data_IF_447985069699
#
_entry.id   IF_447985069699
#
_cell.length_a   1.000
_cell.length_b   1.000
_cell.length_c   1.000
_cell.angle_alpha   90.00
_cell.angle_beta   90.00
_cell.angle_gamma   90.00
#
_symmetry.space_group_name_H-M   'P 1'
#
loop_
_entity.id
_entity.type
_entity.pdbx_description
1 polymer ?
2 non-polymer ?
3 water ?
#
# COMPACT_ATOMS: atom_id res chain seq x y z
N UNK A 8 17.70 9.65 -15.71
CA UNK A 8 18.68 9.63 -14.61
C UNK A 8 19.25 11.02 -14.28
N UNK A 9 19.43 11.30 -13.00
CA UNK A 9 19.80 12.62 -12.43
C UNK A 9 20.56 12.42 -11.12
N UNK A 10 21.37 13.41 -10.73
CA UNK A 10 22.15 13.51 -9.46
C UNK A 10 21.23 13.34 -8.25
N UNK A 11 19.99 13.80 -8.36
CA UNK A 11 19.08 13.98 -7.22
C UNK A 11 17.94 12.98 -7.30
N UNK A 12 17.68 12.27 -6.20
CA UNK A 12 16.50 11.37 -6.07
C UNK A 12 15.44 12.08 -5.21
N UNK A 13 14.19 11.85 -5.59
CA UNK A 13 12.99 12.38 -4.91
C UNK A 13 12.31 11.18 -4.26
N UNK A 14 12.20 11.20 -2.93
CA UNK A 14 11.65 10.09 -2.13
C UNK A 14 10.29 10.52 -1.60
N UNK A 15 9.28 9.66 -1.71
CA UNK A 15 8.04 9.95 -0.95
C UNK A 15 7.53 8.68 -0.26
N UNK A 16 6.35 8.80 0.37
CA UNK A 16 5.78 7.77 1.26
C UNK A 16 6.66 7.63 2.50
N UNK A 17 7.33 8.71 2.92
CA UNK A 17 8.05 8.73 4.22
C UNK A 17 7.04 8.93 5.34
N UNK A 18 7.33 8.27 6.47
CA UNK A 18 6.54 8.34 7.73
C UNK A 18 6.51 9.80 8.21
N UNK A 19 5.32 10.41 8.24
CA UNK A 19 5.17 11.86 8.48
C UNK A 19 5.29 12.16 9.98
N UNK A 20 5.29 11.14 10.84
CA UNK A 20 5.38 11.34 12.32
C UNK A 20 6.82 11.69 12.69
N UNK A 21 7.77 11.49 11.79
CA UNK A 21 9.22 11.63 12.09
C UNK A 21 9.58 13.10 11.92
N UNK A 22 10.28 13.65 12.92
CA UNK A 22 10.84 15.02 12.93
C UNK A 22 11.88 15.16 11.81
N UNK A 23 11.95 16.37 11.24
CA UNK A 23 12.90 16.74 10.17
C UNK A 23 14.32 16.31 10.52
N UNK A 24 14.85 16.64 11.70
CA UNK A 24 16.30 16.44 11.97
C UNK A 24 16.62 14.94 11.99
N UNK A 25 15.79 14.15 12.64
CA UNK A 25 15.98 12.67 12.77
C UNK A 25 15.82 12.05 11.37
N UNK A 26 14.78 12.46 10.62
CA UNK A 26 14.56 11.93 9.25
C UNK A 26 15.82 12.13 8.41
N UNK A 27 16.49 13.30 8.48
CA UNK A 27 17.71 13.57 7.65
C UNK A 27 18.83 12.64 8.10
N UNK A 28 18.99 12.48 9.39
CA UNK A 28 20.10 11.68 9.96
C UNK A 28 19.92 10.21 9.59
N UNK A 29 18.71 9.69 9.69
CA UNK A 29 18.36 8.29 9.32
C UNK A 29 18.51 8.10 7.80
N UNK A 30 18.15 9.12 7.01
CA UNK A 30 18.35 9.07 5.53
C UNK A 30 19.86 8.98 5.18
N UNK A 31 20.73 9.77 5.81
CA UNK A 31 22.20 9.63 5.66
C UNK A 31 22.60 8.18 6.01
N UNK A 32 22.08 7.64 7.10
CA UNK A 32 22.49 6.31 7.60
C UNK A 32 22.32 5.24 6.49
N UNK A 33 21.24 5.31 5.70
CA UNK A 33 20.93 4.24 4.71
C UNK A 33 21.42 4.60 3.30
N UNK A 34 21.60 5.88 2.95
CA UNK A 34 21.96 6.32 1.58
C UNK A 34 23.46 6.60 1.43
N UNK A 35 24.22 6.87 2.50
CA UNK A 35 25.64 7.27 2.40
C UNK A 35 26.45 6.18 1.69
N UNK A 36 26.06 4.91 1.77
CA UNK A 36 26.91 3.86 1.15
C UNK A 36 26.90 4.01 -0.38
N UNK A 37 25.92 4.71 -0.97
CA UNK A 37 25.81 4.76 -2.46
C UNK A 37 26.85 5.72 -3.07
N UNK A 38 27.42 6.61 -2.26
CA UNK A 38 28.31 7.69 -2.75
C UNK A 38 28.18 8.95 -1.91
N UNK A 39 28.95 9.99 -2.23
CA UNK A 39 28.95 11.26 -1.47
C UNK A 39 27.60 11.95 -1.65
N UNK A 40 26.99 12.31 -0.53
CA UNK A 40 25.70 13.08 -0.50
C UNK A 40 26.05 14.54 -0.29
N UNK A 41 25.63 15.40 -1.23
CA UNK A 41 25.90 16.87 -1.09
C UNK A 41 24.89 17.49 -0.12
N UNK A 42 23.64 17.04 -0.15
CA UNK A 42 22.66 17.49 0.88
C UNK A 42 21.43 16.58 0.86
N UNK A 43 20.69 16.65 1.94
CA UNK A 43 19.33 16.06 2.03
C UNK A 43 18.36 17.19 2.36
N UNK A 44 17.38 17.41 1.50
CA UNK A 44 16.32 18.44 1.69
C UNK A 44 15.04 17.78 2.19
N UNK A 45 14.57 18.23 3.35
CA UNK A 45 13.26 17.83 3.95
C UNK A 45 12.48 19.07 4.36
N UNK A 46 11.23 19.21 3.90
CA UNK A 46 10.28 20.29 4.30
C UNK A 46 9.17 19.72 5.17
N UNK A 47 8.83 20.40 6.27
CA UNK A 47 7.63 20.05 7.09
C UNK A 47 6.45 20.96 6.69
N UNK A 48 6.60 21.81 5.67
CA UNK A 48 5.43 22.47 5.01
C UNK A 48 4.42 21.37 4.64
N UNK A 49 3.13 21.55 4.98
CA UNK A 49 2.14 20.45 5.10
C UNK A 49 2.14 19.58 3.83
N UNK A 50 1.97 20.20 2.66
CA UNK A 50 1.84 19.43 1.40
C UNK A 50 3.19 18.77 1.03
N UNK A 51 4.30 19.19 1.64
CA UNK A 51 5.65 18.61 1.35
C UNK A 51 6.08 17.61 2.44
N UNK A 52 5.20 17.28 3.38
CA UNK A 52 5.49 16.20 4.35
C UNK A 52 5.58 14.86 3.61
N UNK A 53 6.37 13.94 4.14
CA UNK A 53 6.39 12.56 3.61
C UNK A 53 7.36 12.43 2.47
N UNK A 54 8.12 13.48 2.20
CA UNK A 54 8.95 13.61 0.99
C UNK A 54 10.33 14.16 1.36
N UNK A 55 11.32 13.81 0.55
CA UNK A 55 12.72 14.22 0.75
C UNK A 55 13.46 14.24 -0.58
N UNK A 56 14.54 15.02 -0.66
CA UNK A 56 15.42 15.09 -1.85
C UNK A 56 16.82 14.72 -1.38
N UNK A 57 17.45 13.73 -2.02
CA UNK A 57 18.86 13.39 -1.73
C UNK A 57 19.69 13.74 -2.97
N UNK A 58 20.61 14.69 -2.81
CA UNK A 58 21.51 15.19 -3.88
C UNK A 58 22.82 14.42 -3.75
N UNK A 59 23.11 13.55 -4.69
CA UNK A 59 24.42 12.85 -4.79
C UNK A 59 25.36 13.69 -5.66
N UNK A 60 26.66 13.53 -5.43
CA UNK A 60 27.71 14.14 -6.27
C UNK A 60 27.71 13.50 -7.66
N UNK A 61 27.52 12.17 -7.77
CA UNK A 61 27.54 11.46 -9.08
C UNK A 61 26.15 10.92 -9.41
N UNK A 62 25.77 10.99 -10.69
CA UNK A 62 24.55 10.32 -11.25
C UNK A 62 24.59 8.80 -10.97
N UNK A 63 25.72 8.10 -11.14
CA UNK A 63 25.82 6.64 -10.92
C UNK A 63 25.39 6.29 -9.48
N UNK A 64 25.80 7.10 -8.51
CA UNK A 64 25.40 6.95 -7.08
C UNK A 64 23.87 7.06 -6.94
N UNK A 65 23.25 8.05 -7.58
CA UNK A 65 21.79 8.29 -7.52
C UNK A 65 21.09 7.09 -8.16
N UNK A 66 21.58 6.59 -9.30
CA UNK A 66 20.96 5.44 -9.99
C UNK A 66 21.00 4.19 -9.08
N UNK A 67 22.16 3.92 -8.49
CA UNK A 67 22.30 2.71 -7.62
C UNK A 67 21.43 2.86 -6.37
N UNK A 68 21.35 4.06 -5.78
CA UNK A 68 20.51 4.38 -4.61
C UNK A 68 19.06 4.08 -4.97
N UNK A 69 18.59 4.61 -6.08
CA UNK A 69 17.17 4.48 -6.49
C UNK A 69 16.84 2.99 -6.70
N UNK A 70 17.66 2.24 -7.45
CA UNK A 70 17.35 0.82 -7.78
C UNK A 70 17.45 -0.03 -6.49
N UNK A 71 18.49 0.15 -5.69
CA UNK A 71 18.70 -0.71 -4.49
C UNK A 71 17.66 -0.42 -3.40
N UNK A 72 17.22 0.83 -3.22
CA UNK A 72 16.40 1.22 -2.06
C UNK A 72 14.93 1.39 -2.44
N UNK A 73 14.56 1.11 -3.68
CA UNK A 73 13.13 1.11 -4.10
C UNK A 73 12.32 0.19 -3.16
N UNK A 74 11.28 0.74 -2.54
CA UNK A 74 10.38 -0.03 -1.65
C UNK A 74 10.97 -0.32 -0.29
N UNK A 75 12.14 0.21 0.04
CA UNK A 75 12.84 -0.16 1.29
C UNK A 75 11.97 0.29 2.47
N UNK A 76 11.59 -0.64 3.38
CA UNK A 76 10.77 -0.32 4.55
C UNK A 76 11.60 0.44 5.58
N UNK A 77 11.18 1.68 5.82
CA UNK A 77 11.90 2.68 6.62
C UNK A 77 10.89 3.34 7.54
N UNK A 78 11.07 3.27 8.85
CA UNK A 78 9.98 3.67 9.80
C UNK A 78 8.67 2.98 9.40
N UNK A 79 8.76 1.69 9.04
CA UNK A 79 7.61 0.80 8.75
C UNK A 79 6.88 1.15 7.46
N UNK A 80 7.45 1.99 6.60
CA UNK A 80 6.77 2.38 5.34
C UNK A 80 7.72 2.15 4.18
N UNK A 81 7.25 1.53 3.07
CA UNK A 81 8.07 1.32 1.88
C UNK A 81 8.27 2.65 1.15
N UNK A 82 9.51 3.10 1.05
CA UNK A 82 9.78 4.38 0.36
C UNK A 82 9.62 4.22 -1.17
N UNK A 83 9.09 5.25 -1.82
CA UNK A 83 8.99 5.32 -3.29
C UNK A 83 10.04 6.31 -3.78
N UNK A 84 10.86 5.91 -4.73
CA UNK A 84 12.03 6.73 -5.15
C UNK A 84 11.88 6.99 -6.64
N UNK A 85 12.10 8.23 -7.05
CA UNK A 85 12.19 8.58 -8.49
C UNK A 85 13.33 9.59 -8.65
N UNK A 86 13.81 9.79 -9.87
CA UNK A 86 14.77 10.87 -10.16
C UNK A 86 14.04 12.21 -10.07
N UNK A 87 14.68 13.22 -9.51
CA UNK A 87 14.20 14.63 -9.52
C UNK A 87 14.63 15.25 -10.85
N UNK A 88 13.69 15.68 -11.69
CA UNK A 88 14.04 16.41 -12.93
C UNK A 88 13.99 17.90 -12.64
N UNK A 89 15.01 18.63 -13.05
CA UNK A 89 15.05 20.11 -12.86
C UNK A 89 13.86 20.71 -13.61
N UNK A 90 13.16 21.65 -12.96
CA UNK A 90 12.06 22.45 -13.55
C UNK A 90 10.85 21.54 -13.86
N UNK A 91 10.70 20.41 -13.14
CA UNK A 91 9.55 19.48 -13.25
C UNK A 91 8.31 19.99 -12.46
N UNK A 92 8.46 21.05 -11.67
CA UNK A 92 7.36 21.65 -10.85
C UNK A 92 6.73 20.59 -9.91
N UNK A 93 7.56 19.85 -9.17
CA UNK A 93 7.05 18.85 -8.18
C UNK A 93 6.13 19.58 -7.19
N UNK A 94 6.57 20.76 -6.71
CA UNK A 94 5.88 21.48 -5.59
C UNK A 94 4.62 22.15 -6.14
N UNK A 95 4.72 22.81 -7.30
CA UNK A 95 3.63 23.59 -7.93
C UNK A 95 2.50 22.64 -8.37
N UNK A 96 2.82 21.43 -8.84
CA UNK A 96 1.80 20.40 -9.22
C UNK A 96 1.18 19.72 -7.99
N UNK A 97 1.82 19.81 -6.81
CA UNK A 97 1.43 19.08 -5.58
C UNK A 97 0.43 19.94 -4.79
N UNK A 98 -0.58 19.30 -4.23
CA UNK A 98 -1.60 19.98 -3.39
C UNK A 98 -1.68 19.35 -2.00
N UNK B 8 -21.78 -6.97 17.31
CA UNK B 8 -22.60 -6.47 16.17
C UNK B 8 -22.29 -5.00 15.88
N UNK B 9 -22.11 -4.68 14.60
CA UNK B 9 -21.63 -3.37 14.10
C UNK B 9 -22.47 -3.03 12.87
N UNK B 10 -22.53 -1.77 12.47
CA UNK B 10 -23.30 -1.34 11.26
C UNK B 10 -22.48 -1.66 10.00
N UNK B 11 -21.23 -2.10 10.16
CA UNK B 11 -20.35 -2.45 9.02
C UNK B 11 -20.14 -3.98 9.00
N UNK B 12 -20.29 -4.58 7.83
CA UNK B 12 -19.92 -6.02 7.60
C UNK B 12 -18.65 -6.06 6.74
N UNK B 13 -17.78 -6.98 7.11
CA UNK B 13 -16.50 -7.29 6.42
C UNK B 13 -16.72 -8.58 5.63
N UNK B 14 -16.50 -8.51 4.33
CA UNK B 14 -16.75 -9.68 3.44
C UNK B 14 -15.40 -10.14 2.86
N UNK B 15 -15.22 -11.46 2.86
CA UNK B 15 -13.99 -12.14 2.37
C UNK B 15 -14.40 -13.26 1.37
N UNK B 16 -13.42 -13.78 0.65
CA UNK B 16 -13.63 -14.88 -0.33
C UNK B 16 -14.39 -14.38 -1.55
N UNK B 17 -14.26 -13.10 -1.92
CA UNK B 17 -14.88 -12.55 -3.16
C UNK B 17 -13.97 -12.84 -4.36
N UNK B 18 -14.58 -13.05 -5.51
CA UNK B 18 -13.91 -13.29 -6.82
C UNK B 18 -13.03 -12.09 -7.17
N UNK B 19 -11.71 -12.27 -7.17
CA UNK B 19 -10.75 -11.15 -7.37
C UNK B 19 -10.63 -10.78 -8.86
N UNK B 20 -11.14 -11.61 -9.78
CA UNK B 20 -11.08 -11.30 -11.24
C UNK B 20 -12.10 -10.23 -11.62
N UNK B 21 -13.08 -9.89 -10.77
CA UNK B 21 -14.11 -8.89 -11.13
C UNK B 21 -13.53 -7.47 -10.95
N UNK B 22 -13.72 -6.61 -11.96
CA UNK B 22 -13.28 -5.19 -11.83
C UNK B 22 -14.02 -4.59 -10.63
N UNK B 23 -13.40 -3.65 -9.94
CA UNK B 23 -13.89 -3.14 -8.63
C UNK B 23 -15.18 -2.35 -8.78
N UNK B 24 -15.31 -1.56 -9.86
CA UNK B 24 -16.55 -0.77 -10.11
C UNK B 24 -17.71 -1.75 -10.29
N UNK B 25 -17.48 -2.83 -11.00
CA UNK B 25 -18.52 -3.89 -11.18
C UNK B 25 -18.81 -4.62 -9.85
N UNK B 26 -17.79 -5.06 -9.11
CA UNK B 26 -17.98 -5.76 -7.82
C UNK B 26 -18.85 -4.91 -6.89
N UNK B 27 -18.59 -3.61 -6.86
CA UNK B 27 -19.26 -2.67 -5.94
C UNK B 27 -20.74 -2.57 -6.34
N UNK B 28 -21.05 -2.49 -7.63
CA UNK B 28 -22.46 -2.38 -8.09
C UNK B 28 -23.22 -3.69 -7.81
N UNK B 29 -22.53 -4.80 -8.02
CA UNK B 29 -23.08 -6.17 -7.83
C UNK B 29 -23.33 -6.40 -6.33
N UNK B 30 -22.44 -5.93 -5.46
CA UNK B 30 -22.68 -5.90 -3.99
C UNK B 30 -23.90 -5.04 -3.61
N UNK B 31 -24.03 -3.84 -4.17
CA UNK B 31 -25.24 -3.01 -3.94
C UNK B 31 -26.49 -3.84 -4.31
N UNK B 32 -26.49 -4.47 -5.49
CA UNK B 32 -27.65 -5.21 -6.04
C UNK B 32 -28.14 -6.25 -5.03
N UNK B 33 -27.25 -6.94 -4.32
CA UNK B 33 -27.65 -8.06 -3.41
C UNK B 33 -27.84 -7.58 -1.96
N UNK B 34 -27.29 -6.44 -1.55
CA UNK B 34 -27.29 -6.00 -0.12
C UNK B 34 -28.28 -4.86 0.15
N UNK B 35 -28.73 -4.12 -0.87
CA UNK B 35 -29.60 -2.93 -0.67
C UNK B 35 -30.93 -3.33 0.00
N UNK B 36 -31.40 -4.56 -0.20
CA UNK B 36 -32.68 -5.04 0.38
C UNK B 36 -32.66 -5.01 1.92
N UNK B 37 -31.48 -4.96 2.58
CA UNK B 37 -31.38 -5.06 4.06
C UNK B 37 -31.53 -3.68 4.71
N UNK B 38 -31.37 -2.60 3.95
CA UNK B 38 -31.46 -1.22 4.48
C UNK B 38 -30.55 -0.28 3.74
N UNK B 39 -30.59 0.99 4.13
CA UNK B 39 -29.76 2.04 3.49
C UNK B 39 -28.29 1.66 3.70
N UNK B 40 -27.52 1.76 2.63
CA UNK B 40 -26.04 1.55 2.63
C UNK B 40 -25.39 2.93 2.53
N UNK B 41 -24.49 3.28 3.44
CA UNK B 41 -23.73 4.56 3.35
C UNK B 41 -22.69 4.42 2.23
N UNK B 42 -21.90 3.34 2.25
CA UNK B 42 -20.93 3.10 1.15
C UNK B 42 -20.53 1.63 1.13
N UNK B 43 -19.91 1.20 0.04
CA UNK B 43 -19.27 -0.14 -0.08
C UNK B 43 -17.80 0.11 -0.40
N UNK B 44 -16.91 -0.42 0.43
CA UNK B 44 -15.45 -0.24 0.27
C UNK B 44 -14.85 -1.48 -0.41
N UNK B 45 -14.18 -1.26 -1.52
CA UNK B 45 -13.43 -2.30 -2.28
C UNK B 45 -12.13 -1.65 -2.72
N UNK B 46 -11.11 -2.45 -3.02
CA UNK B 46 -9.77 -1.96 -3.42
C UNK B 46 -9.05 -3.05 -4.21
N UNK B 47 -8.28 -2.60 -5.22
CA UNK B 47 -7.35 -3.38 -6.07
C UNK B 47 -6.09 -3.76 -5.28
N UNK B 48 -5.81 -3.03 -4.21
CA UNK B 48 -4.55 -3.13 -3.45
C UNK B 48 -4.43 -4.55 -2.87
N UNK B 49 -3.23 -5.11 -2.82
CA UNK B 49 -2.99 -6.50 -2.36
C UNK B 49 -3.77 -6.81 -1.06
N UNK B 50 -3.62 -5.97 -0.03
CA UNK B 50 -4.14 -6.16 1.34
C UNK B 50 -5.67 -6.35 1.29
N UNK B 51 -6.34 -5.80 0.26
CA UNK B 51 -7.82 -5.82 0.13
C UNK B 51 -8.34 -6.78 -0.95
N UNK B 52 -7.47 -7.52 -1.63
CA UNK B 52 -7.95 -8.43 -2.72
C UNK B 52 -8.93 -9.48 -2.13
N UNK B 53 -10.08 -9.69 -2.75
CA UNK B 53 -11.08 -10.67 -2.31
C UNK B 53 -11.96 -10.17 -1.19
N UNK B 54 -11.88 -8.90 -0.83
CA UNK B 54 -12.54 -8.36 0.37
C UNK B 54 -13.35 -7.11 0.05
N UNK B 55 -14.27 -6.79 0.94
CA UNK B 55 -15.15 -5.59 0.85
C UNK B 55 -15.67 -5.28 2.24
N UNK B 56 -16.06 -4.01 2.44
CA UNK B 56 -16.84 -3.58 3.60
C UNK B 56 -18.18 -3.08 3.08
N UNK B 57 -19.27 -3.47 3.70
CA UNK B 57 -20.60 -2.83 3.43
C UNK B 57 -20.96 -2.08 4.70
N UNK B 58 -20.96 -0.74 4.61
CA UNK B 58 -21.29 0.17 5.76
C UNK B 58 -22.78 0.51 5.65
N UNK B 59 -23.58 -0.06 6.54
CA UNK B 59 -25.03 0.24 6.60
C UNK B 59 -25.25 1.42 7.53
N UNK B 60 -26.36 2.12 7.34
CA UNK B 60 -26.78 3.21 8.26
C UNK B 60 -27.13 2.62 9.64
N UNK B 61 -27.83 1.48 9.69
CA UNK B 61 -28.36 0.87 10.95
C UNK B 61 -27.72 -0.48 11.26
N UNK B 62 -27.39 -0.74 12.53
CA UNK B 62 -26.90 -2.07 13.02
C UNK B 62 -27.89 -3.17 12.59
N UNK B 63 -29.20 -2.96 12.67
CA UNK B 63 -30.19 -4.05 12.36
C UNK B 63 -30.01 -4.52 10.91
N UNK B 64 -29.79 -3.59 9.97
CA UNK B 64 -29.48 -3.88 8.55
C UNK B 64 -28.26 -4.82 8.47
N UNK B 65 -27.16 -4.45 9.14
CA UNK B 65 -25.93 -5.27 9.15
C UNK B 65 -26.20 -6.67 9.72
N UNK B 66 -26.94 -6.77 10.83
CA UNK B 66 -27.31 -8.07 11.45
C UNK B 66 -28.09 -8.92 10.45
N UNK B 67 -29.11 -8.36 9.82
CA UNK B 67 -29.96 -9.11 8.88
C UNK B 67 -29.10 -9.53 7.66
N UNK B 68 -28.25 -8.64 7.15
CA UNK B 68 -27.37 -8.92 5.96
C UNK B 68 -26.45 -10.10 6.29
N UNK B 69 -25.81 -10.07 7.44
CA UNK B 69 -24.81 -11.11 7.83
C UNK B 69 -25.55 -12.46 8.00
N UNK B 70 -26.66 -12.47 8.72
CA UNK B 70 -27.40 -13.73 8.99
C UNK B 70 -27.94 -14.32 7.68
N UNK B 71 -28.46 -13.47 6.78
CA UNK B 71 -29.12 -13.88 5.51
C UNK B 71 -28.10 -14.27 4.45
N UNK B 72 -26.94 -13.62 4.36
CA UNK B 72 -26.07 -13.77 3.15
C UNK B 72 -24.79 -14.54 3.44
N UNK B 73 -24.65 -15.04 4.67
CA UNK B 73 -23.51 -15.92 5.06
C UNK B 73 -23.42 -17.10 4.09
N UNK B 74 -22.27 -17.30 3.46
CA UNK B 74 -22.03 -18.37 2.48
C UNK B 74 -22.71 -18.16 1.12
N UNK B 75 -23.34 -17.02 0.87
CA UNK B 75 -24.04 -16.74 -0.41
C UNK B 75 -23.09 -16.87 -1.60
N UNK B 76 -23.42 -17.74 -2.60
CA UNK B 76 -22.58 -17.87 -3.79
C UNK B 76 -22.75 -16.68 -4.73
N UNK B 77 -21.64 -16.04 -5.04
CA UNK B 77 -21.54 -14.72 -5.70
C UNK B 77 -20.31 -14.80 -6.58
N UNK B 78 -20.46 -14.62 -7.90
CA UNK B 78 -19.34 -14.78 -8.88
C UNK B 78 -18.71 -16.15 -8.64
N UNK B 79 -19.55 -17.16 -8.36
CA UNK B 79 -19.15 -18.59 -8.30
C UNK B 79 -18.42 -18.91 -6.99
N UNK B 80 -18.50 -18.09 -5.93
CA UNK B 80 -17.76 -18.38 -4.68
C UNK B 80 -18.65 -18.01 -3.50
N UNK B 81 -18.67 -18.84 -2.44
CA UNK B 81 -19.44 -18.51 -1.24
C UNK B 81 -18.77 -17.38 -0.47
N UNK B 82 -19.51 -16.30 -0.22
CA UNK B 82 -18.89 -15.17 0.53
C UNK B 82 -18.92 -15.49 2.03
N UNK B 83 -17.93 -14.98 2.76
CA UNK B 83 -17.75 -15.16 4.22
C UNK B 83 -17.92 -13.79 4.89
N UNK B 84 -18.88 -13.66 5.80
CA UNK B 84 -19.26 -12.32 6.37
C UNK B 84 -19.01 -12.32 7.87
N UNK B 85 -18.39 -11.26 8.37
CA UNK B 85 -18.13 -11.00 9.80
C UNK B 85 -18.46 -9.53 10.07
N UNK B 86 -18.89 -9.19 11.28
CA UNK B 86 -19.04 -7.77 11.66
C UNK B 86 -17.64 -7.13 11.68
N UNK B 87 -17.52 -5.90 11.21
CA UNK B 87 -16.28 -5.09 11.38
C UNK B 87 -16.12 -4.83 12.88
N UNK B 88 -14.91 -5.05 13.41
CA UNK B 88 -14.58 -4.89 14.85
C UNK B 88 -14.90 -3.44 15.27
N UNK B 89 -14.33 -2.44 14.58
CA UNK B 89 -14.50 -0.97 14.85
C UNK B 89 -14.19 -0.18 13.56
N UNK B 90 -14.30 1.16 13.59
CA UNK B 90 -13.75 2.03 12.52
C UNK B 90 -12.26 1.74 12.38
N UNK B 91 -11.56 1.39 13.45
CA UNK B 91 -10.11 1.10 13.37
C UNK B 91 -9.82 -0.13 12.47
N UNK B 92 -10.61 -1.20 12.58
CA UNK B 92 -10.49 -2.44 11.75
C UNK B 92 -10.66 -2.07 10.27
N UNK B 93 -11.66 -1.27 9.93
CA UNK B 93 -11.88 -0.85 8.52
C UNK B 93 -10.66 -0.05 8.03
N UNK B 94 -10.16 0.93 8.78
CA UNK B 94 -9.01 1.79 8.36
C UNK B 94 -7.72 0.97 8.19
N UNK B 95 -7.38 0.14 9.16
CA UNK B 95 -6.18 -0.75 9.08
C UNK B 95 -6.23 -1.58 7.78
N UNK B 96 -7.42 -2.06 7.40
CA UNK B 96 -7.61 -2.96 6.23
C UNK B 96 -7.53 -2.17 4.90
N UNK B 97 -8.25 -1.05 4.77
CA UNK B 97 -8.43 -0.32 3.48
C UNK B 97 -7.21 0.52 3.12
N UNK B 98 -6.65 1.20 4.11
CA UNK B 98 -5.67 2.28 3.89
C UNK B 98 -4.45 2.06 4.77
N UNK C 8 21.12 -4.52 -8.33
CA UNK C 8 19.72 -4.92 -8.62
C UNK C 8 19.51 -5.37 -10.09
N UNK C 9 18.64 -6.36 -10.26
CA UNK C 9 18.39 -7.14 -11.50
C UNK C 9 16.94 -7.62 -11.42
N UNK C 10 16.27 -7.85 -12.55
CA UNK C 10 14.86 -8.32 -12.54
C UNK C 10 14.82 -9.82 -12.23
N UNK C 11 15.99 -10.50 -12.10
CA UNK C 11 16.06 -11.95 -11.78
C UNK C 11 16.60 -12.14 -10.38
N UNK C 12 15.89 -12.91 -9.56
CA UNK C 12 16.42 -13.41 -8.27
C UNK C 12 16.86 -14.86 -8.46
N UNK C 13 17.97 -15.15 -7.81
CA UNK C 13 18.61 -16.48 -7.68
C UNK C 13 18.29 -17.00 -6.27
N UNK C 14 17.56 -18.10 -6.21
CA UNK C 14 17.14 -18.72 -4.92
C UNK C 14 17.93 -20.03 -4.73
N UNK C 15 18.50 -20.24 -3.55
CA UNK C 15 19.07 -21.58 -3.25
C UNK C 15 18.68 -21.99 -1.83
N UNK C 16 19.18 -23.13 -1.39
CA UNK C 16 18.76 -23.75 -0.11
C UNK C 16 17.31 -24.20 -0.22
N UNK C 17 16.88 -24.60 -1.43
CA UNK C 17 15.52 -25.17 -1.62
C UNK C 17 15.61 -26.66 -1.29
N UNK C 18 14.51 -27.19 -0.79
CA UNK C 18 14.34 -28.63 -0.47
C UNK C 18 14.55 -29.42 -1.76
N UNK C 19 15.63 -30.20 -1.82
CA UNK C 19 16.10 -30.93 -3.03
C UNK C 19 15.23 -32.17 -3.31
N UNK C 20 14.33 -32.54 -2.42
CA UNK C 20 13.45 -33.72 -2.60
C UNK C 20 12.18 -33.32 -3.35
N UNK C 21 11.95 -32.03 -3.58
CA UNK C 21 10.69 -31.58 -4.27
C UNK C 21 10.91 -31.71 -5.78
N UNK C 22 9.99 -32.38 -6.47
CA UNK C 22 10.05 -32.54 -7.94
C UNK C 22 9.90 -31.16 -8.60
N UNK C 23 10.58 -30.97 -9.72
CA UNK C 23 10.75 -29.71 -10.50
C UNK C 23 9.40 -29.03 -10.78
N UNK C 24 8.43 -29.79 -11.30
CA UNK C 24 7.11 -29.23 -11.74
C UNK C 24 6.38 -28.64 -10.51
N UNK C 25 6.43 -29.34 -9.37
CA UNK C 25 5.78 -28.88 -8.13
C UNK C 25 6.57 -27.70 -7.55
N UNK C 26 7.90 -27.77 -7.50
CA UNK C 26 8.71 -26.65 -6.99
C UNK C 26 8.33 -25.36 -7.73
N UNK C 27 8.17 -25.45 -9.05
CA UNK C 27 7.92 -24.29 -9.93
C UNK C 27 6.58 -23.66 -9.57
N UNK C 28 5.55 -24.47 -9.40
CA UNK C 28 4.19 -23.97 -9.06
C UNK C 28 4.16 -23.42 -7.63
N UNK C 29 4.87 -24.04 -6.69
CA UNK C 29 4.90 -23.55 -5.29
C UNK C 29 5.67 -22.22 -5.24
N UNK C 30 6.64 -22.04 -6.13
CA UNK C 30 7.41 -20.78 -6.19
C UNK C 30 6.52 -19.68 -6.76
N UNK C 31 5.77 -20.01 -7.80
CA UNK C 31 4.79 -19.07 -8.39
C UNK C 31 3.83 -18.59 -7.29
N UNK C 32 3.34 -19.52 -6.48
CA UNK C 32 2.34 -19.28 -5.43
C UNK C 32 2.82 -18.19 -4.47
N UNK C 33 4.10 -18.21 -4.12
CA UNK C 33 4.55 -17.27 -3.06
C UNK C 33 5.20 -16.02 -3.68
N UNK C 34 5.66 -16.05 -4.94
CA UNK C 34 6.35 -14.89 -5.52
C UNK C 34 5.45 -14.06 -6.45
N UNK C 35 4.31 -14.58 -6.89
CA UNK C 35 3.52 -13.86 -7.93
C UNK C 35 3.01 -12.52 -7.39
N UNK C 36 2.82 -12.41 -6.07
CA UNK C 36 2.26 -11.16 -5.47
C UNK C 36 3.26 -9.99 -5.60
N UNK C 37 4.54 -10.20 -5.87
CA UNK C 37 5.51 -9.06 -6.01
C UNK C 37 5.36 -8.36 -7.36
N UNK C 38 4.69 -8.97 -8.33
CA UNK C 38 4.60 -8.47 -9.71
C UNK C 38 4.66 -9.61 -10.72
N UNK C 39 4.44 -9.26 -11.98
CA UNK C 39 4.38 -10.25 -13.07
C UNK C 39 5.71 -11.01 -13.14
N UNK C 40 5.62 -12.34 -13.16
CA UNK C 40 6.78 -13.26 -13.32
C UNK C 40 6.82 -13.62 -14.80
N UNK C 41 7.93 -13.42 -15.48
CA UNK C 41 8.05 -13.86 -16.89
C UNK C 41 8.42 -15.33 -16.96
N UNK C 42 9.21 -15.83 -16.02
CA UNK C 42 9.67 -17.23 -16.12
C UNK C 42 10.18 -17.70 -14.75
N UNK C 43 10.02 -18.97 -14.44
CA UNK C 43 10.75 -19.59 -13.31
C UNK C 43 11.61 -20.69 -13.91
N UNK C 44 12.93 -20.57 -13.75
CA UNK C 44 13.90 -21.55 -14.27
C UNK C 44 14.28 -22.52 -13.14
N UNK C 45 13.95 -23.80 -13.33
CA UNK C 45 14.37 -24.93 -12.46
C UNK C 45 14.81 -26.06 -13.38
N UNK C 46 15.58 -27.00 -12.89
CA UNK C 46 16.12 -28.09 -13.74
C UNK C 46 16.29 -29.36 -12.90
N UNK C 47 16.21 -30.52 -13.56
CA UNK C 47 16.55 -31.86 -13.01
C UNK C 47 18.08 -31.99 -12.82
N UNK C 48 18.86 -31.18 -13.53
CA UNK C 48 20.35 -31.09 -13.48
C UNK C 48 20.91 -31.06 -12.05
N UNK C 49 22.10 -31.62 -11.84
CA UNK C 49 22.92 -31.46 -10.60
C UNK C 49 23.33 -29.99 -10.42
N UNK C 50 23.56 -29.25 -11.50
CA UNK C 50 23.94 -27.81 -11.48
C UNK C 50 22.84 -26.96 -10.81
N UNK C 51 21.59 -27.39 -10.86
CA UNK C 51 20.42 -26.58 -10.44
C UNK C 51 19.67 -27.26 -9.27
N UNK C 52 20.19 -28.35 -8.71
CA UNK C 52 19.55 -29.03 -7.55
C UNK C 52 19.40 -28.02 -6.40
N UNK C 53 18.22 -27.85 -5.83
CA UNK C 53 18.03 -26.93 -4.69
C UNK C 53 18.04 -25.46 -5.08
N UNK C 54 17.94 -25.13 -6.37
CA UNK C 54 18.09 -23.73 -6.87
C UNK C 54 16.99 -23.40 -7.88
N UNK C 55 16.73 -22.12 -8.04
CA UNK C 55 15.75 -21.56 -9.00
C UNK C 55 16.16 -20.13 -9.35
N UNK C 56 15.77 -19.68 -10.55
CA UNK C 56 15.73 -18.25 -10.90
C UNK C 56 14.27 -17.89 -11.18
N UNK C 57 13.84 -16.79 -10.59
CA UNK C 57 12.53 -16.14 -10.88
C UNK C 57 12.85 -14.85 -11.63
N UNK C 58 12.38 -14.77 -12.87
CA UNK C 58 12.58 -13.62 -13.78
C UNK C 58 11.29 -12.81 -13.68
N UNK C 59 11.36 -11.64 -13.05
CA UNK C 59 10.23 -10.69 -12.97
C UNK C 59 10.24 -9.74 -14.17
N UNK C 60 9.07 -9.23 -14.52
CA UNK C 60 8.97 -8.22 -15.62
C UNK C 60 9.71 -6.96 -15.18
N UNK C 61 9.61 -6.54 -13.91
CA UNK C 61 10.20 -5.28 -13.39
C UNK C 61 11.25 -5.55 -12.30
N UNK C 62 12.37 -4.84 -12.34
CA UNK C 62 13.44 -4.82 -11.29
C UNK C 62 12.82 -4.59 -9.91
N UNK C 63 11.93 -3.59 -9.78
CA UNK C 63 11.27 -3.25 -8.50
C UNK C 63 10.58 -4.49 -7.87
N UNK C 64 9.97 -5.38 -8.66
CA UNK C 64 9.36 -6.65 -8.20
C UNK C 64 10.41 -7.57 -7.58
N UNK C 65 11.54 -7.76 -8.25
CA UNK C 65 12.69 -8.56 -7.79
C UNK C 65 13.21 -7.97 -6.47
N UNK C 66 13.36 -6.65 -6.42
CA UNK C 66 13.82 -5.91 -5.23
C UNK C 66 12.91 -6.21 -4.05
N UNK C 67 11.60 -6.11 -4.24
CA UNK C 67 10.61 -6.32 -3.15
C UNK C 67 10.63 -7.80 -2.74
N UNK C 68 10.72 -8.73 -3.69
CA UNK C 68 10.77 -10.20 -3.43
C UNK C 68 11.96 -10.53 -2.52
N UNK C 69 13.13 -10.01 -2.86
CA UNK C 69 14.41 -10.22 -2.14
C UNK C 69 14.29 -9.60 -0.74
N UNK C 70 13.74 -8.39 -0.63
CA UNK C 70 13.60 -7.67 0.66
C UNK C 70 12.65 -8.43 1.61
N UNK C 71 11.58 -9.06 1.11
CA UNK C 71 10.45 -9.58 1.93
C UNK C 71 10.53 -11.08 2.20
N UNK C 72 11.19 -11.84 1.34
CA UNK C 72 11.11 -13.34 1.36
C UNK C 72 12.46 -13.92 1.79
N UNK C 73 13.41 -13.09 2.22
CA UNK C 73 14.75 -13.61 2.63
C UNK C 73 14.54 -14.61 3.79
N UNK C 74 15.07 -15.83 3.69
CA UNK C 74 14.96 -16.84 4.76
C UNK C 74 13.55 -17.38 4.92
N UNK C 75 12.65 -17.13 3.95
CA UNK C 75 11.26 -17.61 4.08
C UNK C 75 11.23 -19.14 4.14
N UNK C 76 10.65 -19.74 5.21
CA UNK C 76 10.59 -21.19 5.32
C UNK C 76 9.58 -21.80 4.34
N UNK C 77 10.12 -22.63 3.46
CA UNK C 77 9.44 -23.21 2.29
C UNK C 77 9.83 -24.68 2.22
N UNK C 78 8.87 -25.59 2.27
CA UNK C 78 9.16 -27.03 2.44
C UNK C 78 10.11 -27.20 3.63
N UNK C 79 9.82 -26.47 4.72
CA UNK C 79 10.51 -26.55 6.04
C UNK C 79 12.02 -26.30 5.86
N UNK C 80 12.41 -25.41 4.94
CA UNK C 80 13.82 -25.00 4.73
C UNK C 80 13.86 -23.51 4.45
N UNK C 81 14.65 -22.68 5.18
CA UNK C 81 14.70 -21.24 4.93
C UNK C 81 15.40 -20.93 3.58
N UNK C 82 14.67 -20.32 2.64
CA UNK C 82 15.24 -20.08 1.28
C UNK C 82 16.20 -18.88 1.32
N UNK C 83 17.27 -18.96 0.56
CA UNK C 83 18.31 -17.93 0.51
C UNK C 83 18.17 -17.24 -0.84
N UNK C 84 18.08 -15.91 -0.84
CA UNK C 84 17.74 -15.14 -2.06
C UNK C 84 18.83 -14.10 -2.27
N UNK C 85 19.17 -13.87 -3.52
CA UNK C 85 20.12 -12.82 -3.94
C UNK C 85 19.71 -12.43 -5.36
N UNK C 86 20.03 -11.23 -5.78
CA UNK C 86 19.90 -10.85 -7.20
C UNK C 86 20.79 -11.79 -8.01
N UNK C 87 20.38 -12.18 -9.21
CA UNK C 87 21.25 -12.93 -10.15
C UNK C 87 22.47 -12.05 -10.44
N UNK C 88 23.68 -12.56 -10.28
CA UNK C 88 24.90 -11.69 -10.25
C UNK C 88 25.20 -11.20 -11.67
N UNK C 89 25.16 -12.14 -12.62
CA UNK C 89 25.51 -11.94 -14.04
C UNK C 89 24.50 -12.73 -14.87
N UNK C 90 24.27 -12.35 -16.14
CA UNK C 90 23.56 -13.29 -17.06
C UNK C 90 24.38 -14.58 -17.16
N UNK C 91 25.71 -14.49 -17.07
CA UNK C 91 26.58 -15.68 -17.19
C UNK C 91 26.19 -16.71 -16.12
N UNK C 92 25.82 -16.28 -14.92
CA UNK C 92 25.44 -17.21 -13.82
C UNK C 92 24.19 -18.00 -14.22
N UNK C 93 23.21 -17.35 -14.87
CA UNK C 93 21.96 -18.04 -15.29
C UNK C 93 22.31 -19.04 -16.41
N UNK C 94 23.06 -18.57 -17.41
CA UNK C 94 23.42 -19.36 -18.62
C UNK C 94 24.25 -20.59 -18.21
N UNK C 95 25.23 -20.38 -17.35
CA UNK C 95 26.12 -21.47 -16.87
C UNK C 95 25.29 -22.53 -16.15
N UNK C 96 24.25 -22.11 -15.40
CA UNK C 96 23.46 -23.03 -14.55
C UNK C 96 22.46 -23.84 -15.38
N UNK C 97 21.81 -23.21 -16.35
CA UNK C 97 20.64 -23.79 -17.07
C UNK C 97 21.09 -24.63 -18.28
N UNK C 98 22.07 -24.14 -19.05
CA UNK C 98 22.43 -24.72 -20.36
C UNK C 98 23.88 -25.24 -20.33
N UNK D 8 -5.62 10.46 -7.39
CA UNK D 8 -6.86 11.22 -7.03
C UNK D 8 -8.08 10.28 -6.96
N UNK D 9 -8.75 10.27 -5.82
CA UNK D 9 -9.89 9.36 -5.55
C UNK D 9 -10.87 10.09 -4.60
N UNK D 10 -12.00 9.47 -4.30
CA UNK D 10 -13.14 10.20 -3.67
C UNK D 10 -12.98 10.20 -2.14
N UNK D 11 -11.86 9.70 -1.59
CA UNK D 11 -11.66 9.68 -0.12
C UNK D 11 -10.45 10.52 0.22
N UNK D 12 -10.62 11.47 1.14
CA UNK D 12 -9.46 12.26 1.65
C UNK D 12 -9.13 11.75 3.04
N UNK D 13 -7.84 11.81 3.35
CA UNK D 13 -7.18 11.30 4.58
C UNK D 13 -6.55 12.53 5.25
N UNK D 14 -6.96 12.80 6.47
CA UNK D 14 -6.37 13.85 7.34
C UNK D 14 -5.61 13.16 8.46
N UNK D 15 -4.32 13.48 8.66
CA UNK D 15 -3.46 12.64 9.55
C UNK D 15 -2.92 13.40 10.76
N UNK D 16 -3.32 14.66 10.99
CA UNK D 16 -2.78 15.50 12.10
C UNK D 16 -3.92 16.26 12.79
N UNK D 17 -5.06 15.60 13.00
CA UNK D 17 -6.21 16.25 13.71
C UNK D 17 -5.88 16.39 15.18
N UNK D 18 -6.55 17.33 15.82
CA UNK D 18 -6.40 17.61 17.27
C UNK D 18 -6.82 16.36 18.04
N UNK D 19 -5.89 15.69 18.70
CA UNK D 19 -6.10 14.37 19.35
C UNK D 19 -6.99 14.47 20.59
N UNK D 20 -7.26 15.68 21.08
CA UNK D 20 -8.02 15.88 22.34
C UNK D 20 -9.53 15.92 22.07
N UNK D 21 -9.98 15.78 20.82
CA UNK D 21 -11.43 15.91 20.48
C UNK D 21 -12.04 14.50 20.42
N UNK D 22 -13.17 14.29 21.10
CA UNK D 22 -13.94 13.02 21.08
C UNK D 22 -14.52 12.77 19.68
N UNK D 23 -14.59 11.48 19.32
CA UNK D 23 -14.91 10.99 17.96
C UNK D 23 -16.24 11.57 17.47
N UNK D 24 -17.32 11.49 18.26
CA UNK D 24 -18.66 11.96 17.80
C UNK D 24 -18.59 13.46 17.42
N UNK D 25 -17.99 14.28 18.28
CA UNK D 25 -17.85 15.74 18.05
C UNK D 25 -16.98 15.98 16.82
N UNK D 26 -15.85 15.29 16.73
CA UNK D 26 -14.90 15.44 15.61
C UNK D 26 -15.61 15.19 14.27
N UNK D 27 -16.45 14.15 14.18
CA UNK D 27 -17.13 13.79 12.91
C UNK D 27 -18.15 14.88 12.56
N UNK D 28 -18.87 15.39 13.55
CA UNK D 28 -19.90 16.43 13.33
C UNK D 28 -19.21 17.70 12.81
N UNK D 29 -18.08 18.07 13.40
CA UNK D 29 -17.32 19.30 13.04
C UNK D 29 -16.73 19.13 11.63
N UNK D 30 -16.26 17.92 11.30
CA UNK D 30 -15.76 17.61 9.94
C UNK D 30 -16.89 17.76 8.92
N UNK D 31 -18.09 17.25 9.21
CA UNK D 31 -19.27 17.43 8.35
C UNK D 31 -19.53 18.93 8.17
N UNK D 32 -19.44 19.73 9.23
CA UNK D 32 -19.74 21.18 9.23
C UNK D 32 -18.88 21.87 8.15
N UNK D 33 -17.59 21.51 8.07
CA UNK D 33 -16.62 22.22 7.20
C UNK D 33 -16.52 21.53 5.82
N UNK D 34 -16.83 20.22 5.67
CA UNK D 34 -16.57 19.46 4.41
C UNK D 34 -17.84 19.25 3.58
N UNK D 35 -19.02 19.42 4.13
CA UNK D 35 -20.30 19.15 3.42
C UNK D 35 -20.42 20.09 2.21
N UNK D 36 -19.92 21.32 2.24
CA UNK D 36 -20.13 22.24 1.10
C UNK D 36 -19.46 21.68 -0.17
N UNK D 37 -18.49 20.77 -0.06
CA UNK D 37 -17.71 20.29 -1.24
C UNK D 37 -18.52 19.26 -2.06
N UNK D 38 -19.54 18.64 -1.48
CA UNK D 38 -20.36 17.60 -2.13
C UNK D 38 -20.91 16.61 -1.13
N UNK D 39 -21.68 15.64 -1.61
CA UNK D 39 -22.25 14.58 -0.73
C UNK D 39 -21.14 13.78 -0.04
N UNK D 40 -21.18 13.73 1.28
CA UNK D 40 -20.30 12.87 2.12
C UNK D 40 -21.05 11.57 2.35
N UNK D 41 -20.48 10.43 1.95
CA UNK D 41 -21.09 9.09 2.15
C UNK D 41 -20.85 8.68 3.60
N UNK D 42 -19.64 8.90 4.11
CA UNK D 42 -19.34 8.57 5.53
C UNK D 42 -18.04 9.23 5.97
N UNK D 43 -17.86 9.33 7.29
CA UNK D 43 -16.59 9.75 7.91
C UNK D 43 -16.12 8.65 8.86
N UNK D 44 -14.88 8.21 8.69
CA UNK D 44 -14.26 7.18 9.53
C UNK D 44 -13.18 7.85 10.38
N UNK D 45 -13.33 7.67 11.69
CA UNK D 45 -12.41 8.17 12.76
C UNK D 45 -12.25 7.01 13.75
N UNK D 46 -11.01 6.63 14.06
CA UNK D 46 -10.68 5.60 15.08
C UNK D 46 -10.30 6.24 16.42
N UNK D 47 -11.02 5.85 17.48
CA UNK D 47 -10.68 6.13 18.91
C UNK D 47 -9.46 5.29 19.34
N UNK D 48 -8.93 4.43 18.45
CA UNK D 48 -7.67 3.65 18.63
C UNK D 48 -6.47 4.58 18.85
N UNK D 49 -5.60 4.21 19.77
CA UNK D 49 -4.41 5.00 20.24
C UNK D 49 -3.41 5.14 19.09
N UNK D 50 -3.16 4.08 18.33
CA UNK D 50 -2.16 4.04 17.22
C UNK D 50 -2.67 4.80 15.98
N UNK D 51 -3.96 5.16 15.94
CA UNK D 51 -4.54 5.97 14.82
C UNK D 51 -5.12 7.29 15.34
N UNK D 52 -4.58 7.78 16.45
CA UNK D 52 -4.75 9.16 16.98
C UNK D 52 -4.54 10.16 15.83
N UNK D 53 -5.46 11.11 15.67
CA UNK D 53 -5.26 12.26 14.77
C UNK D 53 -5.70 11.99 13.35
N UNK D 54 -6.39 10.87 13.06
CA UNK D 54 -6.78 10.47 11.68
C UNK D 54 -8.28 10.56 11.45
N UNK D 55 -8.66 10.84 10.20
CA UNK D 55 -10.03 10.81 9.74
C UNK D 55 -10.03 10.58 8.23
N UNK D 56 -11.05 9.87 7.76
CA UNK D 56 -11.27 9.65 6.32
C UNK D 56 -12.65 10.18 5.97
N UNK D 57 -12.70 11.13 5.05
CA UNK D 57 -13.98 11.69 4.56
C UNK D 57 -14.22 11.09 3.19
N UNK D 58 -15.26 10.27 3.05
CA UNK D 58 -15.57 9.57 1.77
C UNK D 58 -16.65 10.38 1.06
N UNK D 59 -16.31 10.97 -0.07
CA UNK D 59 -17.24 11.76 -0.93
C UNK D 59 -17.87 10.81 -1.94
N UNK D 60 -19.09 11.10 -2.38
CA UNK D 60 -19.71 10.43 -3.55
C UNK D 60 -18.89 10.67 -4.84
N UNK D 61 -18.28 11.85 -5.03
CA UNK D 61 -17.61 12.18 -6.32
C UNK D 61 -16.13 12.51 -6.08
N UNK D 62 -15.26 12.12 -7.00
CA UNK D 62 -13.80 12.42 -6.95
C UNK D 62 -13.64 13.94 -7.01
N UNK D 63 -14.46 14.64 -7.80
CA UNK D 63 -14.26 16.10 -7.98
C UNK D 63 -14.48 16.84 -6.63
N UNK D 64 -15.46 16.40 -5.83
CA UNK D 64 -15.68 16.81 -4.44
C UNK D 64 -14.43 16.62 -3.58
N UNK D 65 -13.82 15.43 -3.57
CA UNK D 65 -12.60 15.14 -2.78
C UNK D 65 -11.48 16.10 -3.20
N UNK D 66 -11.31 16.28 -4.51
CA UNK D 66 -10.22 17.15 -5.05
C UNK D 66 -10.46 18.60 -4.61
N UNK D 67 -11.69 19.09 -4.68
CA UNK D 67 -12.00 20.48 -4.28
C UNK D 67 -11.75 20.61 -2.77
N UNK D 68 -12.14 19.60 -1.99
CA UNK D 68 -12.02 19.58 -0.52
C UNK D 68 -10.53 19.62 -0.15
N UNK D 69 -9.72 18.78 -0.79
CA UNK D 69 -8.25 18.69 -0.47
C UNK D 69 -7.58 20.03 -0.79
N UNK D 70 -7.79 20.54 -1.99
CA UNK D 70 -7.13 21.77 -2.49
C UNK D 70 -7.63 22.99 -1.69
N UNK D 71 -8.92 23.07 -1.37
CA UNK D 71 -9.47 24.24 -0.64
C UNK D 71 -9.09 24.22 0.84
N UNK D 72 -8.97 23.05 1.48
CA UNK D 72 -8.88 22.96 2.96
C UNK D 72 -7.49 22.55 3.42
N UNK D 73 -6.54 22.32 2.52
CA UNK D 73 -5.16 22.03 2.92
C UNK D 73 -4.71 23.17 3.84
N UNK D 74 -4.16 22.88 5.02
CA UNK D 74 -3.68 23.92 5.96
C UNK D 74 -4.80 24.62 6.74
N UNK D 75 -6.08 24.25 6.59
CA UNK D 75 -7.18 24.96 7.27
C UNK D 75 -7.10 24.69 8.77
N UNK D 76 -6.97 25.74 9.62
CA UNK D 76 -6.83 25.53 11.06
C UNK D 76 -8.14 25.05 11.68
N UNK D 77 -8.12 23.83 12.17
CA UNK D 77 -9.30 23.08 12.67
C UNK D 77 -8.97 22.66 14.10
N UNK D 78 -9.76 23.12 15.07
CA UNK D 78 -9.40 23.01 16.50
C UNK D 78 -7.94 23.44 16.66
N UNK D 79 -7.59 24.56 16.04
CA UNK D 79 -6.30 25.31 16.16
C UNK D 79 -5.13 24.46 15.64
N UNK D 80 -5.34 23.59 14.66
CA UNK D 80 -4.24 22.81 14.03
C UNK D 80 -4.50 22.77 12.53
N UNK D 81 -3.64 23.42 11.72
CA UNK D 81 -3.74 23.35 10.27
C UNK D 81 -3.80 21.90 9.81
N UNK D 82 -4.79 21.54 9.01
CA UNK D 82 -5.01 20.13 8.59
C UNK D 82 -4.04 19.77 7.48
N UNK D 83 -3.49 18.56 7.54
CA UNK D 83 -2.67 17.94 6.48
C UNK D 83 -3.55 16.90 5.78
N UNK D 84 -3.96 17.21 4.56
CA UNK D 84 -4.91 16.40 3.77
C UNK D 84 -4.15 15.71 2.62
N UNK D 85 -4.43 14.44 2.45
CA UNK D 85 -3.96 13.61 1.30
C UNK D 85 -5.18 12.86 0.72
N UNK D 86 -5.04 12.33 -0.49
CA UNK D 86 -5.96 11.31 -1.03
C UNK D 86 -5.69 10.01 -0.28
N UNK D 87 -6.73 9.27 0.05
CA UNK D 87 -6.62 7.98 0.77
C UNK D 87 -5.79 6.99 -0.08
N UNK D 88 -4.97 6.16 0.58
CA UNK D 88 -4.07 5.08 0.05
C UNK D 88 -3.00 5.75 -0.81
X LIG E 1 27.26 -10.36 -17.40
X LIG E 1 27.40 -11.80 -17.50
X LIG E 1 28.40 -9.82 -16.71
X LIG E 1 27.20 -9.79 -18.74
X LIG E 1 26.06 -9.99 -16.67
#
# INVERSE_FOLDING_TARGET
MAVPETRPNHTIYINNLNEKIKKDELKKSLHAIFSRFGQILDILVSRSLKMRGQAFVIFKEVSSATNALRSMQGFPFYDKPMRIQYAKTDSDIIAKMW
MAVPETRPNHTIYINNLNEKIKKDELKKSLHAIFSRFGQILDILVSRSLKMRGQAFVIFKEVSSATNALRSMQGFPFYDKPMRIQYAKTDSDIIAKMW
MAVPETRPNHTIYINNLNEKIKKDELKKSLHAIFSRFGQILDILVSRSLKMRGQAFVIFKEVSSATNALRSMQGFPFYDKPMRIQYAKTDSDIIAKMW
MAVPETRPNHTIYINNLNEKIKKDELKKSLHAIFSRFGQILDILVSRSLKMRGQAFVIFKEVSSATNALRSMQGFPFYDKPMRIQYAKTDSDIIAKMW
SO4 S O1 O2 O3 O4
#
